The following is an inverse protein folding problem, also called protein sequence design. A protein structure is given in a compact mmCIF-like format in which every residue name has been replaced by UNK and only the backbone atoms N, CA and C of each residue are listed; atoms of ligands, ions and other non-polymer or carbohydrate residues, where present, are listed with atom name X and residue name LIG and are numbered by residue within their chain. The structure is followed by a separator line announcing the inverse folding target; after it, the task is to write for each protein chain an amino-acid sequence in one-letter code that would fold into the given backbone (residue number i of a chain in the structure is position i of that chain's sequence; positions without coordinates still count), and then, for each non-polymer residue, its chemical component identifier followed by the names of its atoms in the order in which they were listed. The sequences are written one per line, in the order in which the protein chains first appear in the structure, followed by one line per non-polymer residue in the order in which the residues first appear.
data_IF_841805482019
#
_entry.id   IF_841805482019
#
_cell.length_a   1.000
_cell.length_b   1.000
_cell.length_c   1.000
_cell.angle_alpha   90.00
_cell.angle_beta   90.00
_cell.angle_gamma   90.00
#
_symmetry.space_group_name_H-M   'P 1'
#
loop_
_entity.id
_entity.type
_entity.pdbx_description
1 polymer ?
#
# COMPACT_ATOMS: atom_id res chain seq x y z
N UNK A 1 -3.16 -11.53 15.54
CA UNK A 1 -1.46 -12.08 14.75
C UNK A 1 -1.97 -11.17 13.21
N UNK A 2 -0.80 -9.99 12.59
CA UNK A 2 -0.62 -9.27 10.69
C UNK A 2 -0.18 -10.28 10.49
N UNK A 3 -0.10 -9.58 9.24
CA UNK A 3 0.58 -10.45 7.76
C UNK A 3 2.20 -11.02 8.13
N UNK A 4 2.36 -10.72 8.93
CA UNK A 4 4.22 -11.69 9.20
C UNK A 4 4.98 -11.16 8.06
N UNK A 5 4.82 -10.33 7.25
CA UNK A 5 5.58 -9.63 6.09
C UNK A 5 5.63 -10.36 4.68
N UNK A 6 4.43 -11.23 5.03
CA UNK A 6 4.04 -12.06 3.88
C UNK A 6 3.00 -11.31 2.74
N UNK A 7 3.16 -10.69 1.67
CA UNK A 7 2.01 -10.27 1.36
C UNK A 7 1.02 -11.11 0.67
N UNK A 8 1.17 -12.21 0.51
CA UNK A 8 -0.22 -13.08 0.05
C UNK A 8 -0.92 -13.72 1.11
N UNK A 9 -0.72 -13.32 2.30
CA UNK A 9 -1.17 -13.55 3.64
C UNK A 9 -2.46 -12.41 3.85
N UNK A 10 -1.41 -11.06 3.67
CA UNK A 10 -2.32 -9.82 3.30
C UNK A 10 -3.13 -10.08 2.01
N UNK A 11 -3.11 -10.07 0.86
CA UNK A 11 -3.61 -11.05 -0.18
C UNK A 11 -4.90 -11.56 0.44
N UNK A 12 -4.76 -12.26 0.64
CA UNK A 12 -5.81 -13.86 0.81
C UNK A 12 -6.61 -13.15 1.82
N UNK A 13 -5.96 -12.27 2.86
CA UNK A 13 -7.13 -11.73 4.27
C UNK A 13 -7.81 -10.83 3.22
N UNK A 14 -7.45 -9.94 2.41
CA UNK A 14 -7.96 -8.43 1.81
C UNK A 14 -9.30 -9.45 0.94
N UNK A 15 -8.62 -10.53 0.03
CA UNK A 15 -9.68 -11.00 -0.19
C UNK A 15 -10.95 -11.58 0.38
N UNK A 16 -10.76 -12.23 1.80
CA UNK A 16 -11.54 -12.73 2.70
C UNK A 16 -12.74 -11.61 2.95
N UNK A 17 -12.22 -10.73 3.01
CA UNK A 17 -13.70 -9.44 3.60
C UNK A 17 -13.37 -8.81 2.71
N UNK A 18 -13.17 -8.92 1.45
CA UNK A 18 -13.68 -7.93 0.24
C UNK A 18 -14.84 -7.51 -0.22
N UNK A 19 -15.77 -8.39 0.03
CA UNK A 19 -17.33 -7.80 0.38
C UNK A 19 -17.79 -6.97 1.46
N UNK A 20 -16.93 -6.70 2.57
CA UNK A 20 -17.36 -5.87 4.02
C UNK A 20 -16.41 -4.90 3.36
N UNK A 21 -15.70 -4.36 2.63
CA UNK A 21 -14.22 -3.79 2.29
C UNK A 21 -15.32 -2.56 1.56
N UNK A 22 -15.91 -3.68 0.35
CA UNK A 22 -16.98 -3.04 -0.64
C UNK A 22 -18.42 -2.13 -0.09
N UNK A 23 -19.05 -2.70 1.22
CA UNK A 23 -19.86 -2.36 1.63
C UNK A 23 -19.63 -0.82 2.27
N UNK A 24 -18.37 -0.73 3.23
CA UNK A 24 -18.02 0.44 3.77
C UNK A 24 -17.58 1.17 2.41
N UNK A 25 -17.38 0.94 0.93
CA UNK A 25 -16.66 1.85 -0.07
C UNK A 25 -17.92 2.56 -0.54
N UNK A 26 -19.56 1.96 -0.38
CA UNK A 26 -20.67 2.06 -1.36
C UNK A 26 -20.96 3.88 -1.13
N UNK A 27 -21.22 4.08 -2.30
CA UNK A 27 -21.33 5.57 -2.64
C UNK A 27 -20.26 6.20 -2.79
N UNK A 28 -19.14 5.99 -2.54
CA UNK A 28 -17.88 6.74 -2.79
C UNK A 28 -17.70 6.89 -4.25
N UNK A 29 -17.65 8.00 -4.56
CA UNK A 29 -16.81 8.34 -6.10
C UNK A 29 -15.34 8.31 -6.35
N UNK A 30 -14.99 8.52 -5.36
CA UNK A 30 -13.62 8.62 -5.29
C UNK A 30 -12.77 7.50 -3.70
N UNK A 31 -11.56 7.19 -3.58
CA UNK A 31 -10.96 6.44 -3.18
C UNK A 31 -9.57 7.10 -2.83
N UNK A 32 -8.86 7.23 -1.84
CA UNK A 32 -7.82 6.94 -1.63
C UNK A 32 -6.85 5.65 -0.97
N UNK A 33 -6.30 5.03 -1.43
CA UNK A 33 -5.98 4.11 -0.64
C UNK A 33 -4.24 3.95 -0.53
N UNK A 34 -4.16 4.21 0.74
CA UNK A 34 -2.58 4.53 1.38
C UNK A 34 -2.04 3.39 2.13
N UNK A 35 -0.78 3.04 1.57
CA UNK A 35 -0.46 1.72 2.24
C UNK A 35 1.14 1.83 2.22
N UNK A 36 2.01 1.54 3.40
CA UNK A 36 3.38 1.39 3.46
C UNK A 36 4.25 0.18 2.58
N UNK A 37 5.00 0.07 1.75
CA UNK A 37 5.14 -1.09 0.95
C UNK A 37 6.62 -1.47 1.25
N UNK A 38 6.24 -2.96 0.86
CA UNK A 38 7.54 -3.86 1.72
C UNK A 38 7.30 -4.74 2.82
N UNK A 39 6.21 -4.36 3.54
CA UNK A 39 5.28 -5.28 3.87
C UNK A 39 4.40 -6.79 3.80
N UNK A 40 3.97 -7.13 4.43
CA UNK A 40 2.85 -7.94 4.32
C UNK A 40 1.63 -7.76 4.05
N UNK A 41 1.03 -6.88 4.64
CA UNK A 41 -0.89 -6.31 4.37
C UNK A 41 -0.94 -5.25 3.61
N UNK A 42 -0.07 -4.28 3.58
CA UNK A 42 -0.18 -3.45 2.87
C UNK A 42 -0.01 -3.51 1.34
N UNK A 43 1.27 -4.27 1.19
CA UNK A 43 1.74 -5.16 0.18
C UNK A 43 0.69 -5.73 -1.07
N UNK A 44 0.42 -6.91 0.08
CA UNK A 44 -0.67 -7.54 -0.74
C UNK A 44 -2.08 -7.30 -0.37
N UNK A 45 -2.75 -6.59 0.06
CA UNK A 45 -3.98 -6.35 0.40
C UNK A 45 -4.68 -4.99 -0.43
N UNK A 46 -3.81 -3.66 -0.77
CA UNK A 46 -3.76 -2.46 -1.39
C UNK A 46 -4.17 -2.96 -2.83
N UNK A 47 -3.19 -3.88 -3.46
CA UNK A 47 -3.98 -4.18 -4.92
C UNK A 47 -5.41 -4.68 -5.20
N UNK A 48 -5.64 -5.54 -3.97
CA UNK A 48 -6.95 -6.04 -3.82
C UNK A 48 -8.27 -5.34 -4.00
N UNK A 49 -7.75 -4.40 -2.68
CA UNK A 49 -8.95 -3.38 -2.67
C UNK A 49 -8.89 -2.27 -3.93
N UNK A 50 -7.76 -2.21 -4.25
CA UNK A 50 -7.73 -1.14 -5.02
C UNK A 50 -8.80 -1.52 -6.71
N UNK A 51 -8.40 -2.92 -6.83
CA UNK A 51 -8.76 -3.44 -8.01
C UNK A 51 -10.04 -3.24 -7.85
N UNK A 52 -10.51 -3.85 -6.99
CA UNK A 52 -12.30 -4.02 -6.67
C UNK A 52 -12.88 -2.39 -6.11
N UNK A 53 -12.28 -1.33 -6.02
CA UNK A 53 -12.72 0.00 -6.29
C UNK A 53 -13.24 0.16 -7.82
N UNK A 54 -11.91 -0.07 -8.38
CA UNK A 54 -11.62 0.14 -9.90
C UNK A 54 -13.08 -0.63 -10.67
N UNK A 55 -13.02 -1.47 -10.37
CA UNK A 55 -13.90 -3.07 -11.01
C UNK A 55 -15.54 -2.06 -10.55
N UNK A 56 -15.64 -1.53 -9.37
CA UNK A 56 -17.31 -0.69 -9.14
C UNK A 56 -17.11 0.68 -9.90
N UNK A 57 -16.38 1.12 -10.54
CA UNK A 57 -16.19 2.64 -11.22
C UNK A 57 -15.88 3.57 -10.27
N UNK A 58 -15.48 3.59 -9.35
CA UNK A 58 -15.18 4.64 -8.16
C UNK A 58 -13.62 4.87 -8.84
N UNK A 59 -13.46 6.52 -8.83
CA UNK A 59 -11.94 6.85 -9.09
C UNK A 59 -11.05 6.80 -7.66
N UNK A 60 -9.97 5.45 -8.40
CA UNK A 60 -9.18 4.82 -7.32
C UNK A 60 -7.28 5.74 -7.09
N UNK A 61 -7.56 5.94 -6.38
CA UNK A 61 -6.06 7.07 -6.38
C UNK A 61 -5.34 6.16 -5.20
N UNK A 62 -4.33 6.04 -5.26
CA UNK A 62 -2.90 4.95 -4.48
C UNK A 62 -1.81 6.04 -3.99
N UNK A 63 -1.66 5.79 -3.02
CA UNK A 63 -0.52 7.16 -2.20
C UNK A 63 0.06 6.42 -1.32
N UNK A 64 1.42 5.59 -1.83
CA UNK A 64 2.21 4.62 -1.09
C UNK A 64 3.63 5.03 -0.59
N UNK A 65 3.74 4.65 0.51
CA UNK A 65 5.48 4.95 0.72
C UNK A 65 5.90 3.60 0.51
N UNK A 66 7.46 3.99 0.05
CA UNK A 66 9.06 2.78 -0.33
C UNK A 66 9.24 2.87 0.74
N UNK A 67 9.72 2.08 1.32
CA UNK A 67 11.09 1.22 2.77
C UNK A 67 12.23 2.44 2.39
N UNK A 68 13.06 2.80 3.54
CA UNK A 68 14.43 2.92 3.19
C UNK A 68 15.01 2.42 3.06
N UNK A 69 16.04 2.76 2.39
CA UNK A 69 17.01 1.29 2.05
C UNK A 69 17.69 0.83 3.21
N UNK A 70 17.77 1.57 4.34
CA UNK A 70 18.36 0.60 5.73
C UNK A 70 17.34 -1.14 5.97
N UNK A 71 16.17 -0.63 5.73
CA UNK A 71 15.15 -1.32 5.92
C UNK A 71 15.54 -2.48 6.05
N UNK A 72 16.29 -2.86 4.50
CA UNK A 72 16.58 -4.12 4.19
C UNK A 72 16.36 -4.28 2.88
N UNK A 73 17.27 -5.01 1.85
CA UNK A 73 17.20 -5.33 0.21
C UNK A 73 15.77 -6.20 0.33
N UNK A 74 15.30 -7.12 0.82
CA UNK A 74 14.22 -7.77 0.55
C UNK A 74 13.04 -6.85 1.07
N UNK A 75 12.98 -5.92 1.63
CA UNK A 75 11.98 -5.34 2.10
C UNK A 75 11.37 -4.36 0.56
N UNK A 76 12.54 -3.63 -0.09
CA UNK A 76 12.32 -2.85 -0.90
C UNK A 76 12.17 -4.06 -1.88
N UNK A 77 12.55 -5.15 -2.26
CA UNK A 77 12.46 -6.19 -3.43
C UNK A 77 10.78 -6.01 -3.29
N UNK A 78 10.44 -6.48 -2.08
CA UNK A 78 8.70 -7.01 -1.70
C UNK A 78 7.39 -5.78 -2.02
N UNK A 79 8.59 -4.32 -1.98
CA UNK A 79 7.60 -3.32 -2.32
C UNK A 79 7.44 -2.70 -3.80
N UNK A 80 8.75 -2.80 -4.70
CA UNK A 80 8.73 -2.47 -5.92
C UNK A 80 7.65 -3.47 -6.67
N UNK A 81 7.07 -5.09 -5.82
CA UNK A 81 6.92 -6.12 -6.51
C UNK A 81 5.46 -5.48 -6.29
N UNK A 82 4.81 -4.87 -5.39
CA UNK A 82 3.75 -4.55 -4.99
C UNK A 82 3.08 -3.37 -5.38
N UNK A 83 4.28 -2.16 -5.94
CA UNK A 83 3.57 -0.47 -6.30
C UNK A 83 3.31 -1.25 -7.78
N UNK A 84 4.24 -2.17 -8.42
CA UNK A 84 4.24 -2.71 -9.78
C UNK A 84 2.55 -3.34 -10.10
N UNK A 85 2.18 -4.01 -8.87
CA UNK A 85 0.56 -4.72 -8.89
C UNK A 85 0.04 -3.55 -8.80
N UNK A 86 0.05 -2.65 -7.69
CA UNK A 86 -1.07 -1.64 -7.38
C UNK A 86 -1.29 -1.00 -8.43
N UNK A 87 0.26 -0.80 -9.29
CA UNK A 87 0.06 0.55 -10.18
C UNK A 87 -1.47 0.04 -11.06
N UNK A 88 -1.29 -1.14 -11.83
CA UNK A 88 -2.20 -1.99 -12.72
C UNK A 88 -3.67 -2.37 -12.44
N UNK A 89 -3.93 -1.43 -10.85
CA UNK A 89 -5.14 -1.63 -10.10
C UNK A 89 -5.92 -0.47 -9.56
N UNK A 90 -4.98 0.81 -9.66
CA UNK A 90 -5.58 2.32 -9.50
C UNK A 90 -5.78 2.75 -10.90
N UNK A 91 -6.30 4.38 -10.86
CA UNK A 91 -6.61 5.05 -11.77
C UNK A 91 -5.17 6.28 -12.09
N UNK A 92 -4.68 6.51 -10.92
CA UNK A 92 -3.04 7.54 -10.08
C UNK A 92 -2.68 6.37 -9.50
N UNK A 93 -1.09 6.74 -9.34
CA UNK A 93 -0.26 5.80 -8.27
C UNK A 93 0.43 6.99 -7.91
N UNK A 94 0.60 7.63 -6.68
CA UNK A 94 1.71 8.29 -6.04
C UNK A 94 2.55 7.66 -5.04
N UNK A 95 3.92 7.53 -5.38
CA UNK A 95 4.84 6.62 -5.19
C UNK A 95 5.71 8.10 -3.90
N UNK A 96 5.78 7.78 -2.72
CA UNK A 96 6.51 8.68 -1.88
C UNK A 96 7.83 7.71 -1.32
N UNK A 97 8.60 7.99 -2.07
CA UNK A 97 10.10 7.45 -1.25
C UNK A 97 10.24 7.62 -0.18
N UNK A 98 10.91 7.12 1.03
CA UNK A 98 11.21 7.30 2.12
C UNK A 98 12.19 8.18 2.62
N UNK A 99 13.25 7.49 1.85
CA UNK A 99 14.58 8.45 1.76
C UNK A 99 14.23 10.09 1.02
N UNK A 100 13.31 10.67 0.77
CA UNK A 100 13.26 12.11 0.72
C UNK A 100 12.66 12.66 2.16
N UNK A 101 12.25 11.81 3.13
CA UNK A 101 12.00 12.53 4.42
C UNK A 101 12.93 12.76 5.56
N UNK A 102 14.69 12.70 4.86
CA UNK A 102 15.66 12.48 5.49
C UNK A 102 16.21 13.97 4.66
N UNK A 103 15.70 14.61 3.50
CA UNK A 103 16.08 15.87 3.07
C UNK A 103 15.46 16.76 3.87
N UNK A 104 14.42 16.27 4.76
CA UNK A 104 13.39 17.46 5.28
C UNK A 104 13.76 17.53 6.36
N UNK A 105 14.28 16.44 7.09
CA UNK A 105 14.70 16.11 8.79
C UNK A 105 16.14 16.90 9.13
N UNK A 106 15.82 17.73 10.04
CA UNK A 106 16.50 18.72 11.05
C UNK A 106 16.93 17.72 11.80
N UNK A 107 18.41 18.12 12.32
CA UNK A 107 19.31 16.72 13.64
C UNK A 107 18.05 17.14 14.63
N UNK A 108 16.94 17.37 15.44
CA UNK A 108 15.76 17.43 15.89
C UNK A 108 15.00 16.06 15.25
N UNK A 109 15.39 15.62 14.53
CA UNK A 109 14.46 14.19 13.90
C UNK A 109 14.56 13.14 14.60
N UNK A 110 14.63 12.63 15.85
CA UNK A 110 14.86 11.07 16.44
C UNK A 110 14.06 10.33 15.40
N UNK A 111 14.70 8.60 15.16
CA UNK A 111 13.29 7.82 14.89
C UNK A 111 12.78 7.19 16.19
N UNK A 112 11.57 6.91 16.11
CA UNK A 112 11.15 6.19 16.64
C UNK A 112 11.07 4.76 17.00
N UNK A 113 11.62 4.42 17.91
CA UNK A 113 12.34 2.96 17.82
C UNK A 113 11.29 2.12 17.69
#
# INVERSE_FOLDING_TARGET
LGAGALPEVGQAAANECIDEIMDHLANSHMVFITAGMGGGTGTGAAPVVARAAREKGILTVGVVTKPFQFEGARRMKTAEAGIEELQKCVDTLIVIPNQNLFRIADEKTTFAD
#
